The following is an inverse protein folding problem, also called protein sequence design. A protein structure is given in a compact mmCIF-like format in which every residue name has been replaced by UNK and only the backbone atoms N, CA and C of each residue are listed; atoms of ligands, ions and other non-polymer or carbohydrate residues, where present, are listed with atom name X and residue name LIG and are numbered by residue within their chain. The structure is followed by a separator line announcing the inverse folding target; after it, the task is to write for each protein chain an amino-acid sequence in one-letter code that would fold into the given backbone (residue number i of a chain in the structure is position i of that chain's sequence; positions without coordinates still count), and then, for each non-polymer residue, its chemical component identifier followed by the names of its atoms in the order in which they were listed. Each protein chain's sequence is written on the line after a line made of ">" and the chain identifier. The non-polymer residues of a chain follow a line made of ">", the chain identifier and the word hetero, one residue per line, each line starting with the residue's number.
data_IF_416060540056
#
_entry.id   IF_416060540056
#
_cell.length_a   1.000
_cell.length_b   1.000
_cell.length_c   1.000
_cell.angle_alpha   90.00
_cell.angle_beta   90.00
_cell.angle_gamma   90.00
#
_symmetry.space_group_name_H-M   'P 1'
#
loop_
_entity.id
_entity.type
_entity.pdbx_description
1 polymer ?
#
# COMPACT_ATOMS: atom_id res chain seq x y z
N UNK A 1 -60.10 16.47 -8.83
CA UNK A 1 -60.68 15.18 -8.81
C UNK A 1 -59.11 14.17 -8.81
N UNK A 2 -60.11 12.94 -7.27
CA UNK A 2 -58.82 11.82 -7.40
C UNK A 2 -58.94 10.47 -7.88
N UNK A 3 -57.67 10.00 -7.89
CA UNK A 3 -56.98 8.47 -7.83
C UNK A 3 -55.70 8.46 -7.53
N UNK A 4 -55.26 7.88 -6.44
CA UNK A 4 -55.18 7.10 -5.57
C UNK A 4 -53.67 5.86 -5.49
N UNK A 5 -52.83 5.96 -4.81
CA UNK A 5 -51.41 5.37 -4.85
C UNK A 5 -51.40 3.99 -4.67
N UNK A 6 -50.32 2.82 -5.25
CA UNK A 6 -50.23 1.70 -4.50
C UNK A 6 -48.45 2.02 -4.50
N UNK A 7 -48.16 1.22 -3.07
CA UNK A 7 -46.46 0.91 -3.12
C UNK A 7 -46.22 -0.25 -3.56
N UNK A 8 -45.22 0.04 -3.58
CA UNK A 8 -44.27 -1.66 -4.22
C UNK A 8 -42.62 -1.64 -3.82
N UNK A 9 -42.64 -1.93 -2.50
CA UNK A 9 -41.15 -2.09 -2.00
C UNK A 9 -40.89 -3.28 -2.61
N UNK A 10 -38.98 -3.88 -3.32
CA UNK A 10 -38.08 -4.70 -2.71
C UNK A 10 -36.85 -4.33 -3.40
N UNK A 11 -35.97 -4.04 -2.24
CA UNK A 11 -34.61 -5.17 -1.70
C UNK A 11 -33.40 -4.46 -3.10
N UNK A 12 -32.72 -3.77 -2.51
CA UNK A 12 -31.18 -4.16 -3.02
C UNK A 12 -31.23 -6.09 -3.06
N UNK A 13 -30.61 -6.29 -4.02
CA UNK A 13 -29.15 -7.26 -3.94
C UNK A 13 -27.87 -6.50 -5.16
N UNK A 14 -27.37 -6.16 -4.03
CA UNK A 14 -25.84 -6.06 -5.12
C UNK A 14 -24.94 -6.84 -5.52
N UNK A 15 -24.93 -6.98 -7.11
CA UNK A 15 -24.54 -8.36 -7.76
C UNK A 15 -22.70 -7.84 -7.34
N UNK A 16 -22.92 -9.16 -6.08
CA UNK A 16 -21.21 -9.59 -5.64
C UNK A 16 -20.81 -10.53 -7.29
N UNK A 17 -19.95 -10.01 -7.77
CA UNK A 17 -18.73 -11.26 -8.66
C UNK A 17 -18.21 -11.95 -7.57
N UNK A 18 -18.53 -13.11 -7.01
CA UNK A 18 -18.64 -14.10 -6.48
C UNK A 18 -18.80 -15.55 -7.49
N UNK A 19 -17.89 -15.27 -8.62
CA UNK A 19 -18.01 -16.56 -9.37
C UNK A 19 -16.57 -16.63 -9.74
N UNK A 20 -15.67 -17.12 -9.33
CA UNK A 20 -14.00 -17.51 -9.84
C UNK A 20 -13.34 -18.96 -8.81
N UNK A 21 -13.59 -18.26 -7.21
CA UNK A 21 -12.33 -19.15 -6.33
C UNK A 21 -12.86 -20.46 -5.81
N UNK A 22 -14.42 -21.09 -6.18
CA UNK A 22 -14.55 -22.01 -5.97
C UNK A 22 -14.56 -23.17 -7.22
N UNK A 23 -14.59 -22.34 -8.22
CA UNK A 23 -14.48 -23.41 -9.51
C UNK A 23 -12.60 -23.84 -9.75
N UNK A 24 -12.39 -22.72 -9.25
CA UNK A 24 -10.43 -22.83 -9.12
C UNK A 24 -10.04 -24.22 -8.47
N UNK A 25 -11.12 -23.74 -7.07
CA UNK A 25 -10.43 -25.20 -5.80
C UNK A 25 -11.03 -26.48 -6.25
N UNK A 26 -12.23 -26.62 -7.04
CA UNK A 26 -12.55 -27.53 -7.61
C UNK A 26 -11.78 -28.64 -8.63
N UNK A 27 -11.17 -27.64 -9.23
CA UNK A 27 -10.21 -28.02 -10.70
C UNK A 27 -9.12 -28.69 -9.45
N UNK A 28 -8.41 -27.67 -8.48
CA UNK A 28 -7.40 -28.03 -8.37
C UNK A 28 -7.51 -29.35 -7.63
N UNK A 29 -8.79 -29.76 -6.50
CA UNK A 29 -8.70 -30.51 -5.94
C UNK A 29 -9.21 -32.06 -7.33
N UNK A 30 -9.86 -32.00 -8.38
CA UNK A 30 -10.32 -32.87 -9.18
C UNK A 30 -8.51 -33.27 -10.21
N UNK A 31 -7.84 -32.45 -10.36
CA UNK A 31 -6.49 -32.77 -10.63
C UNK A 31 -5.72 -33.30 -9.58
N UNK A 32 -5.72 -33.56 -7.97
CA UNK A 32 -4.99 -34.04 -6.77
C UNK A 32 -5.37 -35.67 -6.92
N UNK A 33 -6.84 -35.36 -7.13
CA UNK A 33 -7.57 -36.70 -7.09
C UNK A 33 -7.92 -37.21 -8.36
N UNK A 34 -6.57 -37.31 -9.39
CA UNK A 34 -6.77 -38.43 -10.48
C UNK A 34 -5.59 -39.59 -9.73
N UNK A 35 -6.62 -40.75 -10.53
CA UNK A 35 -5.97 -41.92 -9.95
C UNK A 35 -4.91 -42.72 -8.87
N UNK A 36 -5.03 -43.38 -7.94
CA UNK A 36 -3.99 -43.77 -7.48
C UNK A 36 -2.64 -44.31 -7.78
N UNK A 37 -1.70 -43.81 -7.52
CA UNK A 37 -0.25 -44.18 -8.25
C UNK A 37 0.35 -45.43 -7.03
N UNK A 38 0.18 -46.76 -8.20
CA UNK A 38 0.47 -48.02 -7.43
C UNK A 38 1.89 -47.99 -7.18
N UNK A 39 2.78 -47.11 -6.13
CA UNK A 39 4.09 -47.70 -5.75
C UNK A 39 4.80 -46.69 -4.25
N UNK A 40 4.91 -47.41 -3.50
CA UNK A 40 5.00 -47.23 -2.19
C UNK A 40 6.36 -46.61 -1.83
N UNK A 41 7.24 -45.74 -2.72
CA UNK A 41 7.84 -44.90 -2.79
C UNK A 41 7.27 -44.17 -1.41
N UNK A 42 8.71 -43.88 -0.81
CA UNK A 42 8.47 -42.92 0.65
C UNK A 42 8.15 -41.45 0.48
N UNK A 43 7.51 -41.03 0.66
CA UNK A 43 7.15 -39.72 0.42
C UNK A 43 7.83 -38.71 1.19
N UNK A 44 9.03 -38.40 0.71
CA UNK A 44 9.81 -36.77 1.45
C UNK A 44 9.40 -35.53 1.16
N UNK A 45 8.62 -35.23 2.26
CA UNK A 45 7.93 -33.55 2.18
C UNK A 45 8.90 -32.97 2.07
N UNK A 46 9.19 -32.55 1.38
CA UNK A 46 10.17 -31.48 1.57
C UNK A 46 9.29 -30.15 1.52
N UNK A 47 9.73 -29.58 2.47
CA UNK A 47 9.46 -28.30 2.74
C UNK A 47 9.50 -27.59 2.02
N UNK A 48 8.84 -27.47 0.64
CA UNK A 48 8.59 -26.19 0.02
C UNK A 48 7.69 -25.29 0.35
N UNK A 49 8.76 -23.72 1.30
CA UNK A 49 8.09 -22.83 1.75
C UNK A 49 7.43 -21.67 0.50
N UNK A 50 5.88 -21.76 0.60
CA UNK A 50 5.25 -21.17 -0.14
C UNK A 50 5.33 -19.69 0.73
N UNK A 51 6.54 -18.52 -0.72
CA UNK A 51 6.20 -17.55 -0.48
C UNK A 51 5.13 -16.66 -0.88
N UNK A 52 3.93 -16.77 0.31
CA UNK A 52 2.86 -15.78 0.43
C UNK A 52 3.38 -14.24 -0.41
N UNK A 53 2.87 -13.89 -1.42
CA UNK A 53 3.03 -12.69 -1.83
C UNK A 53 3.28 -11.62 -0.67
N UNK A 54 3.61 -10.13 -0.58
CA UNK A 54 4.30 -9.52 1.01
C UNK A 54 2.71 -8.93 0.87
N UNK A 55 2.44 -8.97 2.23
CA UNK A 55 0.89 -8.81 2.28
C UNK A 55 1.26 -6.73 2.09
N UNK A 56 0.15 -6.61 1.41
CA UNK A 56 -0.05 -5.08 0.88
C UNK A 56 -0.27 -4.04 2.19
N UNK A 57 0.36 -4.23 3.05
CA UNK A 57 0.71 -3.31 4.19
C UNK A 57 1.97 -3.33 4.80
N UNK A 58 2.98 -3.64 4.35
CA UNK A 58 4.31 -3.86 4.67
C UNK A 58 5.36 -2.09 4.14
N UNK A 59 6.46 -2.17 4.83
CA UNK A 59 7.09 -0.92 4.69
C UNK A 59 8.30 -1.66 3.32
N UNK A 60 8.44 -1.57 2.24
CA UNK A 60 9.23 -1.75 1.57
C UNK A 60 10.37 -0.77 1.44
N UNK A 61 11.54 -1.06 1.34
CA UNK A 61 12.51 -0.52 0.33
C UNK A 61 12.24 -0.54 -0.91
N UNK A 62 12.36 0.78 -1.49
CA UNK A 62 11.92 1.18 -3.08
C UNK A 62 12.81 1.32 -3.49
N UNK A 63 13.44 2.36 -4.55
CA UNK A 63 14.41 2.69 -5.33
C UNK A 63 15.56 3.23 -4.52
N UNK A 64 17.01 2.39 -4.18
CA UNK A 64 17.99 3.04 -3.96
C UNK A 64 19.14 2.94 -5.03
N UNK A 65 19.90 4.15 -5.30
CA UNK A 65 20.99 4.01 -5.96
C UNK A 65 21.00 5.81 -6.55
N UNK A 66 21.92 6.13 -7.82
CA UNK A 66 22.31 7.36 -8.13
C UNK A 66 21.34 7.41 -9.49
N UNK A 67 20.13 8.81 -9.61
CA UNK A 67 20.24 8.75 -10.71
C UNK A 67 21.05 9.04 -12.08
N UNK A 68 20.83 8.68 -13.12
CA UNK A 68 21.92 8.62 -13.96
C UNK A 68 21.58 9.81 -15.17
N UNK A 69 21.26 10.73 -14.88
CA UNK A 69 21.37 12.10 -15.58
C UNK A 69 21.74 13.44 -15.05
N UNK A 70 21.71 12.81 -13.25
CA UNK A 70 21.92 13.85 -12.44
C UNK A 70 23.14 13.12 -11.43
N UNK A 71 23.58 12.25 -10.94
CA UNK A 71 24.14 11.73 -10.42
C UNK A 71 23.58 11.80 -8.87
N UNK A 72 22.55 12.50 -8.69
CA UNK A 72 22.12 12.51 -7.14
C UNK A 72 21.69 11.05 -7.26
N UNK A 73 22.03 10.65 -5.27
CA UNK A 73 21.78 9.84 -4.88
C UNK A 73 20.61 9.62 -4.27
N UNK A 74 19.54 8.72 -4.32
CA UNK A 74 18.23 8.75 -3.96
C UNK A 74 18.09 7.25 -3.31
N UNK A 75 17.05 6.88 -2.47
CA UNK A 75 16.75 6.35 -1.43
C UNK A 75 15.00 6.36 -1.00
N UNK A 76 14.65 5.15 -0.99
CA UNK A 76 12.71 5.62 -0.56
C UNK A 76 12.63 4.44 0.12
N UNK A 77 11.65 4.58 0.94
CA UNK A 77 11.08 3.26 1.65
C UNK A 77 9.28 4.08 1.50
N UNK A 78 8.34 2.80 0.96
CA UNK A 78 7.02 3.39 0.77
C UNK A 78 6.31 2.35 1.85
N UNK A 79 4.94 2.22 1.94
CA UNK A 79 3.63 1.64 2.16
C UNK A 79 2.45 2.09 1.61
N UNK A 80 1.49 1.42 0.82
CA UNK A 80 0.84 2.12 -0.04
C UNK A 80 0.77 3.61 -0.33
N UNK A 81 0.34 4.52 -0.59
CA UNK A 81 0.10 5.60 -1.03
C UNK A 81 1.61 6.90 0.06
N UNK A 82 2.28 6.15 1.17
CA UNK A 82 3.35 7.07 1.62
C UNK A 82 4.08 6.98 1.51
N UNK A 83 5.21 7.97 1.02
CA UNK A 83 7.13 7.31 0.22
C UNK A 83 7.24 8.40 1.58
N UNK A 84 8.87 7.83 2.39
CA UNK A 84 9.36 8.91 2.46
C UNK A 84 10.66 8.32 1.90
N UNK A 85 11.69 9.74 1.19
CA UNK A 85 12.90 9.77 0.14
C UNK A 85 13.85 10.50 1.36
N UNK A 86 14.76 9.76 1.07
CA UNK A 86 16.40 10.31 0.94
C UNK A 86 17.14 10.38 -0.10
N UNK A 87 16.99 11.62 -0.52
CA UNK A 87 17.51 12.39 -2.31
C UNK A 87 18.56 13.68 -1.23
N UNK A 88 19.62 13.47 -2.35
CA UNK A 88 20.87 14.25 -2.12
C UNK A 88 21.03 14.81 -0.55
N UNK A 89 20.87 14.03 0.19
CA UNK A 89 21.29 14.76 1.96
C UNK A 89 19.89 14.91 2.50
N UNK A 90 19.06 15.42 1.69
CA UNK A 90 17.78 15.55 2.17
C UNK A 90 16.34 14.42 2.25
N UNK A 91 15.64 14.31 3.55
CA UNK A 91 14.51 13.47 3.37
C UNK A 91 13.54 14.81 3.26
N UNK A 92 12.23 13.71 2.39
CA UNK A 92 11.32 14.22 1.49
C UNK A 92 10.51 13.30 2.29
N UNK A 93 9.14 13.59 2.59
CA UNK A 93 8.04 13.14 2.33
C UNK A 93 6.80 13.37 1.81
N UNK A 94 5.98 12.22 0.71
CA UNK A 94 5.28 12.41 -0.26
C UNK A 94 4.24 11.39 0.29
N UNK A 95 2.72 11.70 -0.23
CA UNK A 95 1.59 10.96 -0.47
C UNK A 95 1.21 10.92 -1.92
N UNK A 96 1.59 9.48 -2.37
CA UNK A 96 1.33 9.51 -3.77
C UNK A 96 -0.02 9.52 -4.39
N UNK A 97 -0.65 9.98 -5.93
CA UNK A 97 -1.58 9.85 -6.37
C UNK A 97 -2.16 11.58 -5.85
N UNK A 98 -1.42 12.47 -4.79
CA UNK A 98 -2.02 14.04 -5.18
C UNK A 98 -0.96 14.77 -6.18
N UNK A 99 -0.93 14.35 -7.90
CA UNK A 99 -0.32 14.79 -8.58
C UNK A 99 -1.06 15.61 -9.45
N UNK A 100 -1.99 16.37 -8.80
CA UNK A 100 -3.09 17.54 -9.52
C UNK A 100 -2.53 18.91 -8.97
N UNK A 101 -2.40 19.67 -10.28
CA UNK A 101 -1.48 20.66 -9.92
C UNK A 101 -2.68 21.94 -8.43
N UNK A 102 -1.63 22.33 -7.94
CA UNK A 102 -2.13 23.30 -6.66
C UNK A 102 -3.37 22.53 -6.04
N UNK A 103 -3.43 21.36 -5.34
CA UNK A 103 -3.69 20.83 -4.63
C UNK A 103 -2.96 20.42 -3.33
N UNK A 104 -4.02 20.55 -2.30
CA UNK A 104 -3.30 19.73 -1.42
C UNK A 104 -3.22 18.65 -0.66
N UNK A 105 -2.08 17.66 -0.45
CA UNK A 105 -2.52 16.33 0.35
C UNK A 105 -2.69 16.97 1.66
N UNK A 106 -3.20 15.67 3.01
CA UNK A 106 -3.32 15.56 4.10
C UNK A 106 -2.62 14.59 4.30
N UNK A 107 -1.75 14.60 5.62
CA UNK A 107 -1.52 13.43 6.38
C UNK A 107 -1.63 13.83 7.76
N UNK A 108 -1.84 12.90 8.54
CA UNK A 108 -2.12 12.69 9.97
C UNK A 108 -1.37 11.36 10.84
N UNK A 109 -1.18 11.98 11.78
CA UNK A 109 -0.41 10.47 12.19
C UNK A 109 -1.05 9.97 13.74
N UNK A 110 -2.03 8.93 13.57
CA UNK A 110 -2.87 9.03 15.04
C UNK A 110 -3.85 9.97 14.88
N UNK A 111 -3.62 10.52 16.47
CA UNK A 111 -4.46 11.67 17.33
C UNK A 111 -3.92 12.89 17.00
N UNK A 112 -2.61 13.22 16.40
CA UNK A 112 -1.97 14.27 16.01
C UNK A 112 -2.54 15.05 15.03
N UNK A 113 -1.85 16.53 15.35
CA UNK A 113 -2.22 17.69 14.29
C UNK A 113 -1.93 16.95 12.94
N UNK A 114 -2.96 17.78 11.95
CA UNK A 114 -2.99 17.78 10.20
C UNK A 114 -1.77 17.89 10.04
N UNK A 115 -0.71 17.45 8.81
CA UNK A 115 0.22 18.15 7.87
C UNK A 115 -0.35 18.05 6.53
N UNK A 116 -0.30 19.46 6.23
CA UNK A 116 -0.78 19.69 4.30
C UNK A 116 0.47 19.93 4.01
N UNK A 117 0.48 19.30 2.39
CA UNK A 117 1.47 19.06 1.46
C UNK A 117 1.03 19.51 0.20
N UNK A 118 1.90 20.19 -0.57
CA UNK A 118 1.39 20.20 -2.21
C UNK A 118 2.08 19.49 -2.93
N UNK A 119 0.93 19.17 -3.80
CA UNK A 119 0.97 18.24 -4.68
C UNK A 119 1.44 16.86 -4.29
N UNK A 120 1.39 16.37 -2.68
CA UNK A 120 1.84 15.41 -1.79
C UNK A 120 2.78 15.47 -1.33
N UNK A 121 3.74 16.74 -1.64
CA UNK A 121 4.72 17.09 -0.90
C UNK A 121 5.13 17.63 0.76
N UNK A 122 5.81 17.33 1.14
CA UNK A 122 5.20 17.61 3.07
C UNK A 122 6.31 18.59 3.15
N UNK A 123 6.50 19.88 3.71
CA UNK A 123 7.19 20.55 4.07
C UNK A 123 8.23 20.18 5.39
N UNK A 124 7.80 20.13 6.42
CA UNK A 124 7.47 19.64 7.86
C UNK A 124 7.99 18.19 8.04
N UNK A 125 9.08 17.60 7.35
CA UNK A 125 9.44 16.52 6.97
C UNK A 125 10.18 16.07 8.30
N UNK A 126 10.84 16.93 9.05
CA UNK A 126 11.84 16.35 10.46
C UNK A 126 10.14 15.81 11.44
N UNK A 127 9.87 16.70 11.38
CA UNK A 127 8.48 16.44 12.51
C UNK A 127 7.45 15.42 12.25
N UNK A 128 7.42 15.04 10.79
CA UNK A 128 6.38 13.76 10.16
C UNK A 128 7.41 12.56 10.40
N UNK A 129 8.81 12.48 10.00
CA UNK A 129 9.15 11.40 10.25
C UNK A 129 9.55 11.06 11.80
N UNK A 130 9.91 12.35 12.64
CA UNK A 130 9.61 11.54 14.37
C UNK A 130 8.18 11.01 14.60
N UNK A 131 6.82 11.38 14.04
CA UNK A 131 5.73 10.84 14.39
C UNK A 131 5.48 9.74 14.02
N UNK A 132 5.61 9.10 12.19
CA UNK A 132 5.56 8.16 12.00
C UNK A 132 6.92 6.74 12.62
N UNK A 133 8.08 7.27 13.33
CA UNK A 133 8.40 6.50 13.91
C UNK A 133 8.19 5.83 15.37
N UNK A 134 7.12 6.62 15.68
CA UNK A 134 6.62 6.21 17.04
C UNK A 134 5.18 6.50 17.27
N UNK A 135 4.36 6.64 15.79
CA UNK A 135 3.19 5.97 15.76
C UNK A 135 2.44 4.54 15.02
N UNK A 136 0.81 4.37 15.15
CA UNK A 136 0.60 3.03 15.05
C UNK A 136 -0.03 3.44 13.54
N UNK A 137 -0.83 4.29 13.15
CA UNK A 137 -1.22 4.43 12.35
C UNK A 137 -1.61 6.07 11.58
N UNK A 138 -1.18 6.00 10.29
CA UNK A 138 -1.28 7.17 9.01
C UNK A 138 -2.42 7.06 8.33
N UNK A 139 -3.11 7.99 8.53
CA UNK A 139 -3.69 8.67 7.72
C UNK A 139 -3.46 9.60 6.64
N UNK A 140 -3.84 9.21 5.31
CA UNK A 140 -3.26 9.96 4.16
C UNK A 140 -4.63 10.45 3.49
N UNK A 141 -4.62 11.80 2.65
CA UNK A 141 -5.39 12.29 2.03
C UNK A 141 -4.91 12.39 0.48
N UNK A 142 -5.15 12.04 -0.85
CA UNK A 142 -4.83 12.40 -1.72
C UNK A 142 -6.48 13.40 -2.93
N UNK A 143 -6.24 13.77 -3.54
CA UNK A 143 -6.90 14.30 -4.42
C UNK A 143 -6.97 13.83 -5.54
N UNK A 144 -7.70 12.84 -5.71
CA UNK A 144 -7.44 12.16 -7.20
C UNK A 144 -7.75 12.63 -8.47
N UNK A 145 -7.22 12.60 -9.69
CA UNK A 145 -7.30 13.33 -11.23
C UNK A 145 -8.27 12.41 -12.09
N UNK A 146 -8.98 12.36 -12.48
CA UNK A 146 -9.54 13.98 -12.64
C UNK A 146 -10.80 14.31 -12.13
N UNK A 147 -11.15 13.85 -11.25
CA UNK A 147 -12.27 14.04 -10.51
C UNK A 147 -12.78 14.91 -9.49
N UNK A 148 -11.09 15.05 -8.86
CA UNK A 148 -11.24 16.21 -7.36
C UNK A 148 -11.88 15.46 -6.17
N UNK A 149 -11.55 13.99 -6.23
CA UNK A 149 -12.62 13.17 -5.10
C UNK A 149 -11.18 13.07 -4.15
N UNK A 150 -12.04 12.93 -2.86
CA UNK A 150 -10.61 12.69 -2.27
C UNK A 150 -10.40 11.20 -1.96
N UNK A 151 -9.27 10.71 -1.77
CA UNK A 151 -8.90 9.58 -1.89
C UNK A 151 -7.88 9.12 -0.20
N UNK A 152 -9.18 8.49 0.62
CA UNK A 152 -8.51 8.60 1.89
C UNK A 152 -7.50 7.22 2.00
N UNK A 153 -6.42 7.03 2.40
CA UNK A 153 -5.96 5.51 3.16
C UNK A 153 -5.55 5.73 4.65
N UNK A 154 -5.49 4.43 5.01
CA UNK A 154 -4.73 4.39 6.43
C UNK A 154 -3.53 3.37 6.23
N UNK A 155 -2.38 3.91 6.63
CA UNK A 155 -0.73 3.11 6.68
C UNK A 155 -0.81 2.90 7.33
N UNK A 156 -0.43 1.35 8.00
CA UNK A 156 0.14 0.49 9.20
C UNK A 156 1.72 0.99 9.43
N UNK A 157 2.29 1.84 10.34
CA UNK A 157 3.58 2.36 10.77
C UNK A 157 4.18 1.03 11.23
N UNK A 158 4.01 0.02 11.64
CA UNK A 158 4.88 -1.40 12.31
C UNK A 158 6.03 -1.60 11.18
N UNK A 159 6.93 -1.47 11.26
CA UNK A 159 7.97 -1.60 10.70
C UNK A 159 8.78 -0.66 10.05
N UNK A 160 8.01 0.72 10.20
CA UNK A 160 8.54 2.18 9.48
C UNK A 160 9.83 2.54 10.20
N UNK A 161 9.49 2.21 11.35
CA UNK A 161 11.27 2.35 11.99
C UNK A 161 12.23 1.65 10.92
N UNK A 162 12.41 0.53 11.01
CA UNK A 162 13.65 -0.82 10.83
C UNK A 162 13.66 -0.22 9.03
N UNK A 163 12.42 -0.21 8.34
CA UNK A 163 12.88 -0.12 7.41
C UNK A 163 13.29 1.73 7.16
N UNK A 164 12.97 2.74 7.68
CA UNK A 164 13.79 3.93 7.53
C UNK A 164 14.98 4.03 7.83
N UNK A 165 15.64 3.22 8.83
CA UNK A 165 16.74 3.23 9.50
C UNK A 165 17.60 2.02 8.17
N UNK A 166 16.73 0.85 7.66
CA UNK A 166 17.75 0.30 6.73
C UNK A 166 17.15 1.25 5.28
N UNK A 167 16.74 2.06 5.01
CA UNK A 167 16.77 2.66 3.69
C UNK A 167 18.20 4.08 4.33
N UNK A 168 18.33 4.75 5.50
CA UNK A 168 19.37 5.01 5.78
C UNK A 168 20.88 4.67 5.63
N UNK A 169 20.97 3.14 5.56
CA UNK A 169 21.93 2.67 5.57
C UNK A 169 22.44 2.21 4.03
N UNK A 170 21.21 1.75 3.57
CA UNK A 170 21.72 1.92 2.37
C UNK A 170 21.54 2.97 1.30
N UNK A 171 21.42 4.31 1.82
CA UNK A 171 21.93 5.38 1.32
C UNK A 171 23.02 5.64 1.15
N UNK A 172 23.53 5.69 2.88
CA UNK A 172 25.27 6.12 3.01
C UNK A 172 25.88 4.48 2.27
N UNK A 173 25.57 3.25 1.88
CA UNK A 173 26.49 2.49 0.54
C UNK A 173 26.43 3.04 -0.61
N UNK A 174 25.69 3.44 -1.26
CA UNK A 174 25.58 4.39 -3.11
C UNK A 174 27.24 4.52 -2.65
N UNK A 175 28.00 4.51 -3.49
CA UNK A 175 29.01 4.78 -4.25
C UNK A 175 28.61 5.98 -4.77
#
# INVERSE_FOLDING_TARGET
>A
MKRIILFGLFSFISGLSNANSEGRLEQIAKTLSGDPIKDYGEIVLSKTSIELAPSENEWELGQCGKDKFTGVKICEIRNNNLTVIKQNGRILVFVVGSDYPNRNAALKIDSNKTFYGREGVFNETSQIVTQLSKGQIAYTRAIKWPYLSPRDNEVDLTGFKDAYEQMLKEYASIR
#
